data_IF_345170539039
#
_entry.id   IF_345170539039
#
_cell.length_a   1.000
_cell.length_b   1.000
_cell.length_c   1.000
_cell.angle_alpha   90.00
_cell.angle_beta   90.00
_cell.angle_gamma   90.00
#
_symmetry.space_group_name_H-M   'P 1'
#
loop_
_entity.id
_entity.type
_entity.pdbx_description
1 polymer ?
#
# COMPACT_ATOMS: atom_id res chain seq x y z
N UNK A 1 14.93 -39.08 5.84
CA UNK A 1 15.11 -38.05 5.16
C UNK A 1 14.54 -37.48 4.02
N UNK A 2 14.25 -36.04 3.95
CA UNK A 2 13.43 -35.82 2.69
C UNK A 2 14.51 -34.70 2.05
N UNK A 3 14.44 -35.06 0.61
CA UNK A 3 15.00 -33.92 -0.15
C UNK A 3 14.27 -33.79 -1.17
N UNK A 4 14.21 -33.17 -1.33
CA UNK A 4 13.24 -31.99 -2.20
C UNK A 4 14.66 -31.49 -3.36
N UNK A 5 13.99 -32.02 -4.90
CA UNK A 5 15.02 -31.52 -6.09
C UNK A 5 14.19 -30.90 -7.20
N UNK A 6 14.14 -29.53 -7.25
CA UNK A 6 13.98 -29.18 -8.41
C UNK A 6 14.25 -29.27 -9.83
N UNK A 7 12.87 -29.75 -10.64
CA UNK A 7 13.55 -30.00 -11.74
C UNK A 7 14.05 -28.99 -13.06
N UNK A 8 13.99 -27.99 -12.76
CA UNK A 8 13.70 -26.51 -13.82
C UNK A 8 12.55 -26.99 -14.45
N UNK A 9 12.04 -26.18 -15.79
CA UNK A 9 11.01 -25.74 -16.35
C UNK A 9 11.54 -27.13 -18.07
N UNK A 10 12.33 -27.51 -18.43
CA UNK A 10 12.65 -28.10 -19.58
C UNK A 10 13.11 -29.55 -19.31
N UNK A 11 13.08 -30.96 -20.17
CA UNK A 11 13.32 -31.59 -19.73
C UNK A 11 14.85 -32.53 -19.10
N UNK A 12 15.49 -31.80 -19.70
CA UNK A 12 16.83 -31.92 -19.13
C UNK A 12 17.61 -30.58 -18.38
N UNK A 13 16.61 -29.67 -17.93
CA UNK A 13 16.99 -28.65 -16.87
C UNK A 13 17.58 -29.09 -15.40
N UNK A 14 17.02 -31.30 -15.11
CA UNK A 14 17.62 -31.22 -13.39
C UNK A 14 19.46 -31.21 -13.91
N UNK A 15 19.82 -30.25 -12.17
CA UNK A 15 21.19 -30.12 -12.16
C UNK A 15 21.57 -31.67 -11.45
N UNK A 16 23.40 -31.45 -12.39
CA UNK A 16 23.93 -33.02 -11.83
C UNK A 16 23.67 -33.44 -9.96
N UNK A 17 23.62 -32.63 -9.01
CA UNK A 17 23.68 -32.49 -7.66
C UNK A 17 22.13 -33.32 -7.69
N UNK A 18 20.75 -32.74 -8.06
CA UNK A 18 18.95 -33.38 -8.46
C UNK A 18 19.80 -34.92 -9.07
N UNK A 19 20.27 -34.94 -10.03
CA UNK A 19 20.08 -36.36 -10.56
C UNK A 19 20.63 -37.50 -9.91
N UNK A 20 21.86 -37.10 -8.96
CA UNK A 20 22.53 -37.90 -8.10
C UNK A 20 21.67 -38.22 -6.90
N UNK A 21 20.96 -36.74 -6.79
CA UNK A 21 19.78 -37.40 -5.24
C UNK A 21 19.04 -38.17 -5.70
N UNK A 22 18.47 -37.99 -6.32
CA UNK A 22 17.18 -38.94 -7.58
C UNK A 22 17.76 -40.32 -7.45
N UNK A 23 19.50 -40.43 -7.94
CA UNK A 23 19.25 -42.04 -7.98
C UNK A 23 19.52 -42.66 -6.71
N UNK A 24 20.14 -42.14 -5.25
CA UNK A 24 20.56 -42.04 -4.58
C UNK A 24 19.12 -42.28 -3.56
N UNK A 25 18.17 -42.05 -4.07
CA UNK A 25 16.59 -42.12 -3.20
C UNK A 25 15.87 -43.45 -3.27
N UNK A 26 15.46 -44.42 -1.87
CA UNK A 26 14.96 -45.43 -1.73
C UNK A 26 13.16 -45.29 -2.30
N UNK A 27 13.29 -43.95 -2.40
CA UNK A 27 12.09 -43.80 -2.70
C UNK A 27 11.94 -42.22 -3.53
N UNK A 28 11.23 -42.04 -4.74
CA UNK A 28 11.13 -40.92 -5.77
C UNK A 28 9.63 -40.78 -5.91
N UNK A 29 9.50 -39.31 -5.48
CA UNK A 29 7.81 -38.96 -5.84
C UNK A 29 7.46 -37.77 -6.42
N UNK A 30 6.83 -37.42 -7.45
CA UNK A 30 6.83 -36.30 -8.04
C UNK A 30 5.31 -35.87 -7.73
N UNK A 31 5.45 -34.15 -7.60
CA UNK A 31 4.46 -33.49 -7.81
C UNK A 31 3.45 -33.77 -8.12
N UNK A 32 3.79 -33.87 -9.79
CA UNK A 32 2.37 -34.04 -10.69
C UNK A 32 3.86 -34.69 -11.90
N UNK A 33 3.20 -35.59 -12.56
CA UNK A 33 3.84 -35.79 -13.69
C UNK A 33 3.14 -35.49 -14.95
N UNK A 34 2.37 -34.51 -14.56
CA UNK A 34 2.10 -33.90 -16.27
C UNK A 34 2.31 -32.99 -16.66
N UNK A 35 3.63 -32.46 -16.17
CA UNK A 35 4.24 -31.41 -17.06
C UNK A 35 5.96 -31.77 -17.62
N UNK A 36 6.67 -31.34 -18.22
CA UNK A 36 7.67 -32.13 -19.31
C UNK A 36 8.42 -32.49 -18.55
N UNK A 37 8.90 -31.78 -17.63
CA UNK A 37 10.29 -32.22 -16.66
C UNK A 37 9.89 -33.84 -16.21
N UNK A 38 8.66 -33.94 -15.15
CA UNK A 38 7.97 -34.70 -14.18
C UNK A 38 7.74 -35.90 -14.94
N UNK A 39 7.43 -35.94 -16.01
CA UNK A 39 6.53 -37.02 -16.37
C UNK A 39 7.33 -38.47 -16.78
N UNK A 40 8.57 -38.28 -16.65
CA UNK A 40 9.26 -39.86 -16.23
C UNK A 40 9.27 -40.22 -14.93
N UNK A 41 8.84 -39.79 -14.05
CA UNK A 41 8.31 -39.91 -13.05
C UNK A 41 7.15 -40.83 -12.58
N UNK A 42 6.87 -42.42 -11.91
CA UNK A 42 5.74 -42.69 -12.47
C UNK A 42 5.11 -42.48 -11.30
N UNK A 43 5.15 -42.09 -10.06
CA UNK A 43 5.18 -42.24 -8.96
C UNK A 43 4.30 -40.95 -8.91
N UNK A 44 3.34 -40.29 -8.61
CA UNK A 44 2.99 -38.98 -8.40
C UNK A 44 1.65 -38.58 -7.61
N UNK A 45 1.42 -37.84 -7.10
CA UNK A 45 0.56 -37.06 -6.24
C UNK A 45 -0.51 -36.50 -7.09
N UNK A 46 -0.60 -36.25 -8.20
CA UNK A 46 -1.73 -36.05 -9.18
C UNK A 46 -2.92 -36.40 -8.14
N UNK A 47 -3.40 -37.33 -7.50
CA UNK A 47 -4.71 -37.58 -7.21
C UNK A 47 -5.25 -37.07 -6.00
N UNK A 48 -4.18 -35.68 -5.74
CA UNK A 48 -4.62 -35.52 -4.23
C UNK A 48 -5.47 -34.04 -4.58
N UNK A 49 -4.60 -33.52 -6.54
CA UNK A 49 -5.56 -32.66 -6.91
C UNK A 49 -7.02 -32.47 -6.88
N UNK A 50 -7.82 -33.88 -6.80
CA UNK A 50 -9.11 -33.68 -6.87
C UNK A 50 -9.59 -33.89 -5.78
N UNK A 51 -8.80 -34.16 -4.42
CA UNK A 51 -9.68 -34.06 -3.08
C UNK A 51 -9.40 -32.54 -2.31
N UNK A 52 -8.43 -31.82 -3.16
CA UNK A 52 -8.49 -30.20 -2.23
C UNK A 52 -9.56 -29.25 -2.77
N UNK A 53 -10.16 -28.69 -1.87
CA UNK A 53 -10.81 -27.58 -2.09
C UNK A 53 -9.97 -26.36 -2.67
N UNK A 54 -9.28 -25.96 -2.17
CA UNK A 54 -8.36 -25.22 -3.14
C UNK A 54 -6.66 -25.35 -3.12
N UNK A 55 -6.17 -24.29 -3.89
CA UNK A 55 -4.52 -24.26 -3.37
C UNK A 55 -3.98 -24.48 -2.33
N UNK A 56 -4.23 -23.87 -1.26
CA UNK A 56 -4.01 -23.78 -0.04
C UNK A 56 -3.77 -24.98 0.37
N UNK A 57 -5.43 -26.01 0.55
CA UNK A 57 -5.19 -27.62 0.92
C UNK A 57 -4.63 -28.19 0.35
N UNK A 58 -4.41 -28.17 -1.30
CA UNK A 58 -3.98 -28.92 -2.13
C UNK A 58 -2.14 -28.83 -1.46
N UNK A 59 -1.34 -27.85 -1.11
CA UNK A 59 -0.46 -27.83 -1.15
C UNK A 59 0.00 -28.30 0.28
N UNK A 60 -1.01 -28.15 1.71
CA UNK A 60 -1.22 -28.79 2.72
C UNK A 60 -1.03 -30.46 2.65
N UNK A 61 -2.27 -31.17 1.62
CA UNK A 61 -2.15 -32.06 1.49
C UNK A 61 -0.96 -33.05 1.18
N UNK A 62 -0.31 -32.24 -0.40
CA UNK A 62 0.90 -32.68 -0.46
C UNK A 62 2.03 -32.71 0.28
N UNK A 63 2.38 -31.86 1.24
CA UNK A 63 3.27 -31.96 2.23
C UNK A 63 3.08 -32.82 3.33
N UNK A 64 1.83 -33.10 3.42
CA UNK A 64 1.00 -34.19 4.47
C UNK A 64 1.72 -35.39 4.15
N UNK A 65 1.22 -35.67 2.84
CA UNK A 65 1.53 -37.10 2.27
C UNK A 65 3.23 -37.44 2.28
N UNK A 66 4.02 -36.42 1.67
CA UNK A 66 5.43 -36.46 1.31
C UNK A 66 5.73 -37.21 3.03
N UNK A 67 5.32 -36.15 3.98
CA UNK A 67 6.14 -36.39 5.14
C UNK A 67 5.90 -38.08 5.67
N UNK A 68 4.59 -37.73 5.58
CA UNK A 68 3.59 -39.69 5.99
C UNK A 68 4.61 -40.77 4.98
N UNK A 69 4.89 -40.25 4.00
CA UNK A 69 5.25 -41.48 2.86
C UNK A 69 6.94 -41.40 2.95
N UNK A 70 7.55 -40.42 3.88
CA UNK A 70 9.01 -40.25 3.70
C UNK A 70 9.69 -41.13 5.30
N UNK A 71 8.34 -42.05 5.94
CA UNK A 71 8.91 -42.93 7.46
C UNK A 71 9.74 -43.63 6.73
N UNK A 72 11.07 -43.88 7.79
CA UNK A 72 11.79 -44.82 7.63
C UNK A 72 12.53 -45.15 6.15
N UNK A 73 12.95 -44.07 4.93
CA UNK A 73 12.96 -44.27 3.80
C UNK A 73 13.81 -42.74 3.62
N UNK A 74 14.74 -42.84 2.61
CA UNK A 74 15.29 -41.84 2.05
C UNK A 74 14.68 -41.05 0.92
N UNK A 75 13.40 -39.80 1.52
CA UNK A 75 12.41 -39.74 -0.05
C UNK A 75 12.55 -38.61 -0.52
N UNK A 76 12.77 -38.36 -2.23
CA UNK A 76 13.09 -37.52 -3.33
C UNK A 76 11.54 -37.00 -3.51
N UNK A 77 11.48 -35.80 -3.08
CA UNK A 77 10.09 -35.17 -3.49
C UNK A 77 10.51 -34.36 -4.45
N UNK A 78 10.15 -34.43 -5.78
CA UNK A 78 10.46 -33.88 -7.00
C UNK A 78 9.23 -32.96 -7.80
N UNK A 79 9.84 -31.07 -8.03
CA UNK A 79 9.11 -30.33 -8.15
C UNK A 79 9.80 -30.39 -9.37
N UNK A 80 8.66 -29.07 -10.14
CA UNK A 80 8.98 -28.25 -11.02
C UNK A 80 9.51 -26.75 -10.49
N UNK A 81 10.33 -26.27 -11.48
CA UNK A 81 11.08 -24.90 -11.33
C UNK A 81 12.01 -25.22 -10.25
N UNK A 82 12.17 -24.13 -9.53
CA UNK A 82 13.62 -24.28 -8.43
C UNK A 82 13.41 -24.75 -7.23
N UNK A 83 12.24 -25.25 -6.95
CA UNK A 83 11.62 -26.21 -5.62
C UNK A 83 12.01 -25.12 -3.85
N UNK A 84 12.38 -24.15 -4.36
CA UNK A 84 12.70 -22.76 -3.39
C UNK A 84 11.15 -22.62 -3.29
N UNK A 85 10.63 -21.98 -4.20
CA UNK A 85 9.37 -21.09 -4.11
C UNK A 85 8.36 -22.24 -4.63
N UNK A 86 7.88 -23.56 -4.26
CA UNK A 86 7.04 -23.98 -4.84
C UNK A 86 6.42 -24.20 -3.54
N UNK A 87 4.90 -24.27 -3.23
CA UNK A 87 3.87 -23.76 -2.10
C UNK A 87 3.78 -25.12 -1.27
N UNK A 88 4.15 -26.32 -1.74
CA UNK A 88 3.68 -27.24 -1.32
C UNK A 88 4.83 -27.96 -0.53
N UNK A 89 6.30 -27.56 -0.81
CA UNK A 89 7.45 -27.43 0.05
C UNK A 89 8.08 -26.31 0.62
N UNK A 90 7.02 -25.02 0.64
CA UNK A 90 7.09 -24.41 1.58
C UNK A 90 5.98 -24.46 2.59
N UNK A 91 5.14 -25.01 2.37
CA UNK A 91 3.99 -26.24 3.44
C UNK A 91 4.92 -27.03 4.32
N UNK A 92 5.50 -28.16 3.29
CA UNK A 92 6.47 -29.38 4.01
C UNK A 92 7.37 -28.27 5.10
N UNK A 93 8.43 -27.53 4.49
CA UNK A 93 9.03 -26.76 5.57
C UNK A 93 8.75 -26.50 6.59
N UNK A 94 7.43 -26.08 6.96
CA UNK A 94 6.90 -26.13 8.31
C UNK A 94 6.30 -27.25 9.02
N UNK A 95 6.64 -28.25 8.81
CA UNK A 95 6.48 -29.46 9.06
C UNK A 95 7.53 -30.09 9.32
N UNK A 96 8.91 -29.97 9.12
CA UNK A 96 9.88 -30.74 9.29
C UNK A 96 11.51 -30.41 8.12
N UNK A 97 12.49 -30.84 8.78
CA UNK A 97 13.77 -29.97 7.88
C UNK A 97 13.65 -30.68 7.01
N UNK A 98 13.75 -29.78 5.67
CA UNK A 98 13.66 -30.34 4.14
C UNK A 98 15.03 -30.11 3.81
N UNK A 99 16.01 -30.78 3.09
CA UNK A 99 16.70 -30.28 2.39
C UNK A 99 17.14 -30.09 0.91
N UNK A 100 16.89 -28.99 0.21
CA UNK A 100 16.39 -28.32 -1.32
C UNK A 100 17.55 -28.53 -1.96
N UNK A 101 17.45 -29.14 -3.03
CA UNK A 101 18.26 -28.84 -4.10
C UNK A 101 17.55 -28.39 -5.47
N UNK A 102 18.29 -26.89 -5.44
CA UNK A 102 17.65 -25.76 -6.13
C UNK A 102 18.09 -26.75 -8.32
N UNK A 103 17.24 -26.42 -8.58
CA UNK A 103 16.74 -26.75 -10.08
C UNK A 103 17.23 -25.18 -10.69
N UNK A 104 17.14 -25.47 -12.14
CA UNK A 104 17.16 -23.92 -12.87
C UNK A 104 16.24 -23.41 -13.16
N UNK A 105 15.97 -22.21 -12.88
CA UNK A 105 14.73 -21.32 -13.27
C UNK A 105 15.48 -20.29 -14.34
N UNK A 106 14.44 -21.29 -15.97
CA UNK A 106 15.48 -21.00 -16.87
C UNK A 106 14.04 -19.64 -17.69
N UNK A 107 14.32 -18.41 -16.44
CA UNK A 107 13.12 -17.66 -17.45
C UNK A 107 14.01 -16.96 -17.97
N UNK A 108 13.11 -16.45 -19.23
CA UNK A 108 13.60 -15.01 -19.77
C UNK A 108 13.83 -13.76 -20.06
N UNK A 109 15.21 -13.94 -18.92
CA UNK A 109 15.34 -13.18 -18.58
C UNK A 109 16.73 -12.05 -19.36
N UNK A 110 16.56 -10.64 -19.06
CA UNK A 110 17.79 -9.90 -20.10
C UNK A 110 18.65 -9.99 -19.30
N UNK A 111 20.17 -10.53 -20.03
CA UNK A 111 21.65 -10.37 -19.48
C UNK A 111 22.00 -9.35 -18.85
N UNK A 112 22.18 -9.12 -17.73
CA UNK A 112 22.92 -8.05 -17.03
C UNK A 112 22.34 -6.92 -16.56
N UNK A 113 20.84 -7.13 -16.24
CA UNK A 113 19.75 -6.60 -15.69
C UNK A 113 19.52 -7.17 -14.01
N UNK A 114 18.91 -6.22 -13.56
CA UNK A 114 18.23 -6.71 -12.22
C UNK A 114 16.68 -6.78 -12.34
N UNK A 115 16.37 -7.94 -12.15
CA UNK A 115 14.90 -8.16 -11.99
C UNK A 115 14.10 -8.56 -10.97
N UNK A 116 13.17 -7.80 -10.74
CA UNK A 116 12.35 -8.47 -9.71
C UNK A 116 11.76 -10.22 -10.02
N UNK A 117 11.45 -11.20 -9.56
CA UNK A 117 11.31 -12.29 -9.83
C UNK A 117 10.00 -12.43 -8.89
N UNK A 118 9.34 -13.12 -9.33
CA UNK A 118 8.15 -13.04 -9.11
C UNK A 118 6.87 -14.39 -9.33
N UNK A 119 6.47 -14.80 -7.36
CA UNK A 119 5.50 -16.34 -8.49
C UNK A 119 3.92 -15.85 -8.24
N UNK A 120 3.13 -15.92 -9.39
CA UNK A 120 1.54 -15.46 -9.33
C UNK A 120 1.22 -16.03 -8.59
N UNK A 121 1.65 -16.65 -7.68
CA UNK A 121 0.71 -17.85 -6.74
C UNK A 121 0.39 -16.69 -5.44
N UNK A 122 1.59 -16.17 -5.39
CA UNK A 122 2.18 -15.32 -4.05
C UNK A 122 2.58 -13.49 -4.36
N UNK A 123 1.33 -13.36 -4.85
CA UNK A 123 1.55 -11.68 -5.48
C UNK A 123 0.72 -10.77 -4.43
N UNK A 124 -0.15 -11.19 -3.60
CA UNK A 124 -0.85 -10.17 -2.98
C UNK A 124 -0.43 -9.67 -1.74
N UNK A 125 0.76 -9.66 -1.12
CA UNK A 125 1.51 -8.94 0.13
C UNK A 125 2.86 -8.07 -0.50
N UNK A 126 3.15 -8.44 -1.76
CA UNK A 126 4.45 -8.06 -2.36
C UNK A 126 4.43 -6.40 -3.04
N UNK A 127 5.36 -5.55 -2.92
CA UNK A 127 5.10 -4.28 -3.87
C UNK A 127 6.56 -4.82 -4.93
N UNK A 128 6.34 -4.69 -5.89
CA UNK A 128 7.71 -4.45 -6.53
C UNK A 128 8.16 -3.56 -6.73
N UNK A 129 9.99 -3.60 -6.84
CA UNK A 129 10.15 -2.41 -6.85
C UNK A 129 10.57 -1.76 -8.59
N UNK A 130 9.03 -0.95 -9.08
CA UNK A 130 9.06 -0.63 -10.40
C UNK A 130 10.29 0.03 -11.26
N UNK A 131 10.59 -0.01 -11.01
CA UNK A 131 12.64 0.91 -11.01
C UNK A 131 13.31 -0.23 -11.98
N UNK A 132 12.56 -1.40 -11.72
CA UNK A 132 13.31 -2.55 -12.20
C UNK A 132 12.45 -3.33 -12.96
N UNK A 133 12.79 -4.54 -14.36
CA UNK A 133 11.87 -5.19 -14.59
C UNK A 133 11.66 -6.20 -13.60
N UNK A 134 9.94 -6.68 -14.13
CA UNK A 134 9.57 -7.42 -13.16
C UNK A 134 9.17 -8.42 -14.28
N UNK A 135 8.93 -9.80 -13.58
CA UNK A 135 9.32 -11.27 -13.81
C UNK A 135 8.15 -11.79 -13.35
N UNK A 136 6.89 -12.05 -14.07
CA UNK A 136 5.89 -12.90 -13.10
C UNK A 136 5.69 -14.47 -13.63
N UNK A 137 6.11 -15.32 -12.96
CA UNK A 137 6.07 -16.84 -13.33
C UNK A 137 5.00 -17.79 -12.70
N UNK A 138 4.70 -19.05 -13.13
CA UNK A 138 3.46 -19.88 -12.98
C UNK A 138 2.24 -19.60 -13.04
N UNK A 139 2.13 -18.83 -14.68
CA UNK A 139 1.04 -18.37 -14.96
C UNK A 139 0.67 -19.72 -16.37
N UNK A 140 -0.12 -20.30 -15.50
CA UNK A 140 -0.64 -21.86 -16.11
C UNK A 140 -2.33 -22.17 -16.80
N UNK A 141 -3.22 -21.23 -15.95
CA UNK A 141 -4.24 -21.02 -16.82
C UNK A 141 -4.72 -19.51 -16.67
N UNK A 142 -5.63 -18.67 -17.25
CA UNK A 142 -6.63 -18.18 -18.15
C UNK A 142 -6.93 -17.25 -16.06
N UNK A 143 -7.42 -17.61 -15.06
CA UNK A 143 -7.65 -16.79 -13.97
C UNK A 143 -6.34 -16.98 -13.19
N UNK A 144 -5.23 -17.25 -13.36
CA UNK A 144 -4.00 -17.08 -12.55
C UNK A 144 -3.95 -15.99 -13.72
N UNK A 145 -3.86 -15.80 -14.89
CA UNK A 145 -3.45 -14.68 -15.95
C UNK A 145 -4.33 -13.90 -15.21
N UNK A 146 -5.43 -13.61 -15.13
CA UNK A 146 -6.44 -12.60 -14.51
C UNK A 146 -6.29 -12.08 -13.28
N UNK A 147 -5.49 -12.73 -12.20
CA UNK A 147 -4.98 -11.95 -11.20
C UNK A 147 -3.59 -11.63 -11.29
N UNK A 148 -2.59 -12.00 -11.62
CA UNK A 148 -1.83 -11.45 -12.00
C UNK A 148 -1.85 -10.07 -13.19
N UNK A 149 -2.85 -9.93 -14.16
CA UNK A 149 -3.09 -8.56 -14.86
C UNK A 149 -3.63 -7.21 -13.76
N UNK A 150 -4.93 -8.20 -12.89
CA UNK A 150 -5.58 -7.21 -11.93
C UNK A 150 -3.69 -6.75 -10.83
N UNK A 151 -3.27 -7.31 -10.50
CA UNK A 151 -2.08 -7.24 -9.65
C UNK A 151 -1.65 -6.24 -10.57
N UNK A 152 -0.93 -6.46 -11.57
CA UNK A 152 -0.12 -5.52 -12.37
C UNK A 152 -0.75 -4.63 -12.61
N UNK A 153 -1.65 -3.89 -13.09
CA UNK A 153 -2.96 -2.99 -13.15
C UNK A 153 -2.52 -1.81 -11.98
N UNK A 154 -2.17 -2.11 -11.05
CA UNK A 154 -1.93 -1.21 -9.74
C UNK A 154 -0.57 -0.57 -9.90
N UNK A 155 0.43 -1.04 -10.83
CA UNK A 155 1.36 -0.86 -11.10
C UNK A 155 1.64 0.04 -12.17
N UNK A 156 1.53 -0.93 -13.10
CA UNK A 156 1.46 -0.28 -14.76
C UNK A 156 0.33 0.37 -15.55
N UNK A 157 0.01 0.57 -16.56
CA UNK A 157 -1.26 1.02 -17.26
C UNK A 157 -1.29 0.02 -17.96
N UNK A 158 -2.56 0.03 -18.05
CA UNK A 158 -3.52 -1.23 -19.06
C UNK A 158 -3.11 -1.23 -20.77
N UNK A 159 -2.69 -0.07 -21.19
CA UNK A 159 -1.85 -0.72 -22.20
C UNK A 159 -0.27 -0.78 -22.47
N UNK A 160 -0.06 -0.71 -21.32
CA UNK A 160 1.34 -0.98 -21.18
C UNK A 160 2.06 -2.29 -22.31
N UNK A 161 3.08 -2.71 -22.91
CA UNK A 161 3.42 -3.52 -23.55
C UNK A 161 4.48 -4.78 -22.62
N UNK A 162 3.86 -5.47 -22.50
CA UNK A 162 4.07 -7.16 -21.59
C UNK A 162 4.81 -7.77 -23.00
N UNK A 163 5.80 -8.93 -22.10
CA UNK A 163 6.33 -9.93 -23.08
C UNK A 163 5.67 -11.48 -22.52
N UNK A 164 4.67 -12.26 -23.30
CA UNK A 164 4.90 -13.54 -22.21
C UNK A 164 5.61 -14.29 -23.29
N UNK A 165 6.03 -15.48 -22.69
CA UNK A 165 7.18 -16.26 -22.90
C UNK A 165 6.69 -17.51 -22.13
N UNK A 166 7.00 -18.36 -23.25
CA UNK A 166 6.85 -20.18 -22.78
C UNK A 166 7.76 -20.79 -23.40
N UNK A 167 8.14 -21.87 -23.60
CA UNK A 167 8.66 -23.26 -24.02
C UNK A 167 8.40 -23.01 -26.07
N UNK A 168 6.88 -22.69 -26.03
CA UNK A 168 6.88 -22.27 -27.43
C UNK A 168 7.19 -21.26 -27.91
N UNK A 169 8.00 -19.90 -27.57
CA UNK A 169 8.52 -18.87 -28.05
C UNK A 169 7.86 -17.52 -26.62
N UNK A 170 8.01 -17.05 -27.37
CA UNK A 170 7.70 -15.41 -27.03
C UNK A 170 6.90 -14.32 -27.71
N UNK A 171 5.82 -13.95 -27.21
CA UNK A 171 5.00 -12.35 -27.77
C UNK A 171 4.93 -11.44 -26.85
N UNK A 172 4.45 -10.28 -27.72
CA UNK A 172 4.71 -9.23 -27.05
C UNK A 172 3.07 -8.41 -27.39
N UNK A 173 2.44 -8.19 -26.19
CA UNK A 173 0.90 -8.22 -25.55
C UNK A 173 0.62 -7.03 -24.94
N UNK A 174 -0.61 -6.00 -25.26
CA UNK A 174 -0.99 -5.18 -23.91
C UNK A 174 -1.48 -5.75 -22.80
N UNK A 175 -0.62 -5.22 -21.94
CA UNK A 175 -1.19 -5.65 -20.31
C UNK A 175 -2.66 -5.94 -19.68
N UNK A 176 -3.59 -5.21 -20.64
CA UNK A 176 -5.14 -5.79 -20.46
C UNK A 176 -5.25 -7.06 -21.43
N UNK A 177 -4.83 -7.70 -22.23
CA UNK A 177 -5.14 -8.98 -22.69
C UNK A 177 -4.04 -9.83 -21.91
N UNK A 178 -3.69 -9.64 -21.42
CA UNK A 178 -2.85 -10.99 -20.41
C UNK A 178 -3.80 -12.29 -20.51
N UNK A 179 -4.89 -11.96 -19.63
CA UNK A 179 -6.15 -13.12 -19.16
C UNK A 179 -6.58 -13.64 -20.51
N UNK A 180 -6.51 -12.74 -21.95
CA UNK A 180 -7.43 -13.34 -22.79
C UNK A 180 -6.71 -14.14 -23.84
N UNK A 181 -5.44 -15.02 -23.62
CA UNK A 181 -4.43 -15.64 -24.08
C UNK A 181 -5.28 -16.98 -24.67
N UNK A 182 -4.70 -17.62 -25.97
CA UNK A 182 -5.36 -18.33 -26.06
C UNK A 182 -5.04 -19.86 -25.22
N UNK A 183 -3.71 -20.15 -24.67
CA UNK A 183 -3.08 -20.78 -24.31
C UNK A 183 -2.15 -20.17 -23.47
N UNK A 184 -2.35 -21.11 -21.76
CA UNK A 184 -0.99 -21.09 -20.90
C UNK A 184 -0.30 -22.27 -21.05
N UNK A 185 1.01 -22.07 -20.65
CA UNK A 185 1.27 -23.85 -20.29
C UNK A 185 1.92 -23.27 -18.90
N UNK A 186 2.49 -24.46 -18.39
CA UNK A 186 3.14 -24.44 -16.95
C UNK A 186 4.70 -23.82 -16.81
N UNK A 187 5.50 -23.08 -17.32
CA UNK A 187 6.28 -22.43 -18.19
C UNK A 187 6.11 -20.85 -18.38
N UNK A 188 4.71 -20.92 -18.92
CA UNK A 188 4.15 -19.48 -18.81
C UNK A 188 4.92 -18.11 -17.91
N UNK A 189 5.50 -17.26 -18.46
CA UNK A 189 6.00 -16.42 -17.89
C UNK A 189 5.68 -14.85 -18.76
N UNK A 190 5.50 -13.76 -17.71
CA UNK A 190 5.19 -12.42 -18.06
C UNK A 190 6.25 -11.48 -17.71
N UNK A 191 7.08 -10.56 -18.36
CA UNK A 191 8.05 -9.75 -18.36
C UNK A 191 7.60 -8.65 -18.68
N UNK A 192 7.71 -7.54 -17.70
CA UNK A 192 7.02 -5.66 -17.87
C UNK A 192 8.47 -5.48 -17.81
N UNK A 193 9.12 -4.50 -18.78
CA UNK A 193 9.97 -3.66 -18.11
C UNK A 193 9.73 -1.87 -18.53
N UNK A 194 8.75 -1.58 -19.21
CA UNK A 194 8.07 -0.20 -19.46
C UNK A 194 6.70 0.34 -18.71
N UNK A 195 6.21 1.24 -18.86
CA UNK A 195 5.17 1.65 -18.42
C UNK A 195 4.24 1.59 -17.48
N UNK A 196 5.60 1.59 -16.11
CA UNK A 196 5.07 2.07 -15.08
C UNK A 196 4.59 3.20 -14.35
N UNK A 197 3.41 3.09 -13.72
CA UNK A 197 2.94 4.95 -12.88
C UNK A 197 3.66 5.00 -12.04
N UNK A 198 3.82 6.44 -11.85
CA UNK A 198 5.03 7.52 -11.22
C UNK A 198 4.50 6.67 -10.15
N UNK A 199 5.61 6.66 -8.75
CA UNK A 199 5.85 6.38 -7.63
C UNK A 199 5.89 7.52 -6.31
N UNK A 200 5.96 7.31 -5.76
CA UNK A 200 6.59 8.55 -4.82
C UNK A 200 7.92 8.57 -4.38
N UNK A 201 9.18 7.44 -4.67
CA UNK A 201 10.25 7.88 -5.11
C UNK A 201 10.36 8.59 -6.17
N UNK A 202 9.75 8.46 -7.38
CA UNK A 202 9.80 8.97 -8.84
C UNK A 202 9.81 10.63 -8.18
N UNK A 203 8.97 10.93 -7.60
CA UNK A 203 8.49 12.27 -7.29
C UNK A 203 9.51 13.02 -6.36
N UNK A 204 10.44 11.54 -5.37
CA UNK A 204 11.42 12.60 -4.79
C UNK A 204 12.94 12.51 -5.74
N UNK A 205 12.70 11.71 -6.74
CA UNK A 205 13.93 11.53 -7.74
C UNK A 205 14.02 12.93 -8.23
N UNK A 206 12.82 13.27 -8.74
CA UNK A 206 12.56 14.54 -9.46
C UNK A 206 12.30 15.79 -8.87
N UNK A 207 12.21 15.93 -7.25
CA UNK A 207 12.98 17.25 -6.65
C UNK A 207 14.29 17.24 -6.66
N UNK A 208 15.15 16.24 -5.90
CA UNK A 208 16.39 15.66 -5.92
C UNK A 208 16.98 16.30 -7.44
N UNK A 209 16.61 16.02 -8.23
CA UNK A 209 16.97 16.46 -9.54
C UNK A 209 16.90 17.81 -9.57
N UNK A 210 15.81 18.50 -9.60
CA UNK A 210 15.10 20.30 -9.30
C UNK A 210 16.34 20.91 -8.29
N UNK A 211 16.70 20.27 -7.54
CA UNK A 211 17.44 20.80 -6.35
C UNK A 211 18.91 20.58 -6.61
N UNK A 212 19.20 19.56 -7.46
CA UNK A 212 20.94 19.49 -7.79
C UNK A 212 21.47 20.68 -7.95
N UNK A 213 22.67 20.75 -7.81
CA UNK A 213 23.96 21.96 -7.93
C UNK A 213 23.29 22.64 -9.41
N UNK A 214 23.31 21.90 -10.62
CA UNK A 214 23.25 22.17 -12.10
C UNK A 214 21.49 22.21 -11.89
N UNK A 215 20.56 22.17 -11.39
CA UNK A 215 19.13 22.01 -11.30
C UNK A 215 18.32 23.45 -11.21
N UNK A 216 17.07 23.45 -10.69
CA UNK A 216 16.38 25.09 -11.13
C UNK A 216 17.15 25.70 -9.87
N UNK A 217 17.26 27.39 -10.53
CA UNK A 217 17.95 28.05 -9.55
C UNK A 217 16.76 28.50 -8.73
N UNK A 218 15.39 27.98 -8.73
CA UNK A 218 13.91 28.50 -7.85
C UNK A 218 14.14 27.81 -6.48
N UNK A 219 13.90 26.31 -7.21
CA UNK A 219 13.71 24.86 -6.54
C UNK A 219 15.12 25.26 -5.06
N UNK A 220 16.33 24.99 -5.74
CA UNK A 220 17.28 25.48 -4.81
C UNK A 220 17.26 26.51 -4.06
N UNK A 221 16.24 27.36 -4.35
CA UNK A 221 16.50 28.97 -3.36
C UNK A 221 15.87 28.36 -2.19
N UNK A 222 14.85 27.51 -1.79
CA UNK A 222 13.41 27.25 -1.40
C UNK A 222 14.13 26.61 0.07
N UNK A 223 13.31 27.26 1.04
CA UNK A 223 13.63 27.21 2.53
C UNK A 223 12.50 26.37 3.39
N UNK A 224 12.32 25.82 4.29
CA UNK A 224 11.61 25.68 4.77
C UNK A 224 10.34 26.60 5.55
N UNK A 225 10.91 27.86 5.37
CA UNK A 225 10.07 28.92 5.96
C UNK A 225 9.19 29.77 4.31
N UNK A 226 10.26 29.94 3.45
CA UNK A 226 9.45 30.32 1.79
C UNK A 226 8.23 29.13 1.39
N UNK A 227 8.41 27.60 1.96
CA UNK A 227 7.63 27.02 1.03
C UNK A 227 6.20 27.29 2.26
N UNK A 228 6.35 27.14 3.63
CA UNK A 228 5.29 27.17 4.39
C UNK A 228 4.14 27.88 3.94
N UNK A 229 3.57 28.58 3.58
CA UNK A 229 2.80 29.06 2.92
C UNK A 229 2.03 28.32 1.81
N UNK A 230 2.72 27.93 1.06
CA UNK A 230 2.06 26.89 -0.47
C UNK A 230 1.63 25.95 0.68
N UNK A 231 1.55 24.93 1.65
CA UNK A 231 1.69 23.95 1.96
C UNK A 231 -0.23 24.07 2.65
N UNK A 232 -0.25 25.53 3.08
CA UNK A 232 -0.89 25.67 3.96
C UNK A 232 -2.03 26.06 2.94
N UNK A 233 -1.55 26.38 1.33
CA UNK A 233 -2.68 26.79 0.23
C UNK A 233 -3.10 25.09 -0.21
N UNK A 234 -2.23 24.28 -0.55
CA UNK A 234 -2.84 23.09 -1.15
C UNK A 234 -3.67 22.26 -0.34
N UNK A 235 -3.29 22.25 1.39
CA UNK A 235 -4.38 21.82 1.95
C UNK A 235 -5.34 22.04 1.62
N UNK A 236 -5.68 24.11 1.64
CA UNK A 236 -6.86 24.25 1.71
C UNK A 236 -8.01 23.57 -0.21
N UNK A 237 -6.83 23.80 -0.87
CA UNK A 237 -7.81 23.51 -2.07
C UNK A 237 -7.75 22.06 -2.54
N UNK A 238 -7.38 21.21 -1.63
CA UNK A 238 -7.89 19.95 -1.62
C UNK A 238 -9.12 19.97 -0.96
N UNK A 239 -9.30 20.63 0.32
CA UNK A 239 -10.67 21.15 0.58
C UNK A 239 -11.59 21.66 0.03
N UNK A 240 -11.62 22.28 -0.87
CA UNK A 240 -12.14 22.70 -1.42
C UNK A 240 -12.40 21.97 -2.77
N UNK A 241 -11.60 20.90 -3.69
CA UNK A 241 -11.96 20.27 -3.98
C UNK A 241 -13.19 19.03 -3.77
N UNK A 242 -12.67 18.56 -2.61
CA UNK A 242 -13.39 17.78 -1.45
C UNK A 242 -14.58 18.23 -1.72
N UNK A 243 -15.05 19.30 -1.02
CA UNK A 243 -16.36 20.12 -1.21
C UNK A 243 -17.45 20.34 -2.48
N UNK A 244 -16.64 20.46 -3.53
CA UNK A 244 -17.13 20.38 -4.68
C UNK A 244 -17.48 18.74 -5.66
N UNK A 245 -16.75 17.90 -4.97
CA UNK A 245 -16.96 16.69 -5.46
C UNK A 245 -16.10 16.51 -6.51
N UNK A 246 -15.18 17.42 -6.94
CA UNK A 246 -13.87 17.22 -8.15
C UNK A 246 -13.13 16.49 -7.64
N UNK A 247 -12.75 14.80 -8.31
CA UNK A 247 -11.91 14.00 -7.85
C UNK A 247 -10.70 14.39 -9.22
N UNK A 248 -11.35 15.01 -9.98
CA UNK A 248 -9.98 15.72 -11.16
C UNK A 248 -9.04 16.49 -10.34
N UNK A 249 -9.77 17.68 -9.51
CA UNK A 249 -8.79 18.62 -9.07
C UNK A 249 -8.19 17.99 -8.16
N UNK A 250 -9.12 17.25 -7.14
CA UNK A 250 -8.50 16.16 -5.47
C UNK A 250 -7.17 15.74 -5.97
N UNK A 251 -6.61 15.31 -7.34
CA UNK A 251 -6.03 14.32 -7.72
C UNK A 251 -4.80 15.20 -8.25
N UNK A 252 -4.83 16.34 -8.60
CA UNK A 252 -3.55 17.50 -8.42
C UNK A 252 -3.39 17.94 -7.38
N UNK A 253 -4.27 18.47 -6.58
CA UNK A 253 -4.32 19.08 -4.97
C UNK A 253 -3.38 18.06 -4.09
N UNK A 254 -4.04 16.86 -4.47
CA UNK A 254 -3.08 15.59 -3.39
C UNK A 254 -1.83 15.83 -3.81
N UNK A 255 -1.57 15.77 -5.32
CA UNK A 255 -0.05 15.65 -5.75
C UNK A 255 0.62 16.85 -5.50
N UNK A 256 0.34 17.88 -5.40
CA UNK A 256 0.73 19.05 -4.73
C UNK A 256 1.35 19.71 -3.14
N UNK A 257 0.47 18.35 -2.21
CA UNK A 257 0.37 18.29 -0.90
C UNK A 257 1.60 17.54 -0.69
N UNK A 258 1.88 16.20 -1.85
CA UNK A 258 2.63 15.53 -2.11
C UNK A 258 4.25 15.99 -2.36
N UNK A 259 4.41 16.66 -3.22
CA UNK A 259 5.47 17.66 -3.76
C UNK A 259 6.05 18.40 -2.60
N UNK A 260 5.03 19.20 -1.76
CA UNK A 260 5.34 19.90 -0.52
C UNK A 260 6.30 19.03 0.47
N UNK A 261 5.80 18.23 0.74
CA UNK A 261 6.19 16.60 1.66
C UNK A 261 7.52 16.26 1.04
N UNK A 262 7.81 16.09 -0.28
CA UNK A 262 9.29 16.00 -0.69
C UNK A 262 10.24 17.33 -0.72
N UNK A 263 9.48 18.19 -1.15
CA UNK A 263 10.66 19.51 -1.09
C UNK A 263 10.74 19.72 -0.01
N UNK A 264 10.35 20.07 1.51
CA UNK A 264 10.63 19.94 2.93
C UNK A 264 11.83 18.78 2.90
N UNK A 265 11.52 17.76 2.99
CA UNK A 265 12.30 16.42 3.11
C UNK A 265 13.72 16.92 2.22
N UNK A 266 13.63 17.12 1.28
CA UNK A 266 14.87 17.49 0.67
C UNK A 266 15.88 18.71 1.29
N UNK A 267 15.13 19.90 1.44
CA UNK A 267 15.55 20.93 1.93
C UNK A 267 16.46 20.16 3.25
N UNK A 268 15.66 19.46 4.34
CA UNK A 268 15.86 19.34 5.46
C UNK A 268 17.04 18.09 5.24
N UNK A 269 17.70 17.11 4.62
CA UNK A 269 18.57 16.53 3.96
C UNK A 269 19.54 16.96 3.30
N UNK A 270 19.46 18.37 2.60
CA UNK A 270 20.68 19.29 2.36
C UNK A 270 20.95 20.09 3.36
N UNK A 271 20.37 19.98 4.56
CA UNK A 271 20.79 20.73 5.59
C UNK A 271 21.70 19.68 6.74
N UNK A 272 21.40 18.37 6.70
CA UNK A 272 21.64 17.32 7.55
C UNK A 272 20.68 16.94 8.40
N UNK A 273 19.49 17.49 8.15
CA UNK A 273 18.63 17.51 9.65
C UNK A 273 17.92 15.78 9.33
N UNK A 274 17.43 15.34 8.56
CA UNK A 274 16.55 14.16 8.18
C UNK A 274 16.31 14.30 6.64
N UNK A 275 15.78 12.79 6.66
CA UNK A 275 15.37 12.31 5.26
C UNK A 275 14.12 12.05 5.02
N UNK A 276 13.51 11.90 3.89
CA UNK A 276 12.38 11.52 3.46
C UNK A 276 12.05 10.10 4.16
N UNK A 277 13.11 9.12 4.18
CA UNK A 277 12.55 7.53 5.09
C UNK A 277 12.52 8.12 6.66
N UNK A 278 13.15 8.90 7.08
CA UNK A 278 13.00 9.53 8.37
C UNK A 278 11.44 9.82 9.07
N UNK A 279 11.20 10.51 7.68
CA UNK A 279 9.67 11.00 7.75
C UNK A 279 8.46 10.02 7.47
N UNK A 280 8.88 9.07 6.43
CA UNK A 280 8.36 7.19 6.47
C UNK A 280 8.02 6.53 7.43
N UNK A 281 9.28 6.12 8.13
CA UNK A 281 9.40 5.62 9.29
C UNK A 281 8.57 6.31 10.35
N UNK A 282 8.60 7.35 10.81
CA UNK A 282 7.90 7.87 11.54
C UNK A 282 6.40 7.75 11.75
N UNK A 283 6.35 8.09 10.25
CA UNK A 283 4.36 7.97 10.27
C UNK A 283 4.26 6.30 10.40
N UNK A 284 5.20 5.48 9.47
CA UNK A 284 4.91 4.05 9.77
C UNK A 284 4.65 3.42 11.30
N UNK A 285 5.88 3.75 12.24
CA UNK A 285 5.85 3.47 13.15
C UNK A 285 4.73 4.07 14.30
N UNK A 286 4.23 5.24 14.02
CA UNK A 286 2.86 5.94 14.84
C UNK A 286 1.26 5.18 14.40
N UNK A 287 1.46 4.58 13.21
CA UNK A 287 0.46 4.26 12.87
C UNK A 287 0.18 2.53 13.31
N UNK A 288 1.49 1.80 13.39
CA UNK A 288 1.38 0.27 13.46
C UNK A 288 0.86 0.54 15.18
N UNK A 289 2.01 1.44 15.95
CA UNK A 289 1.78 1.48 17.45
C UNK A 289 0.80 1.91 17.76
N UNK A 290 0.12 3.01 17.04
CA UNK A 290 -1.44 2.98 17.62
C UNK A 290 -3.07 2.33 17.38
N UNK A 291 -2.77 1.76 16.08
CA UNK A 291 -3.53 0.24 15.68
C UNK A 291 -3.54 -0.69 16.13
N UNK A 292 -3.36 -0.82 17.53
CA UNK A 292 -2.88 -2.41 18.36
C UNK A 292 -4.29 -3.20 18.11
N UNK A 293 -5.52 -2.81 17.45
CA UNK A 293 -6.62 -3.80 17.38
C UNK A 293 -6.36 -4.48 15.82
N UNK A 294 -5.20 -3.88 15.18
CA UNK A 294 -4.93 -4.54 13.51
C UNK A 294 -3.88 -5.11 13.88
N UNK A 295 -2.58 -4.51 14.38
CA UNK A 295 -1.02 -4.93 14.50
C UNK A 295 -0.87 -5.43 15.83
N UNK A 296 -1.35 -6.00 16.95
CA UNK A 296 -1.63 -6.31 17.69
C UNK A 296 -2.73 -7.25 17.99
N UNK A 297 -2.38 -7.38 19.76
CA UNK A 297 -4.11 -8.13 19.63
C UNK A 297 -5.32 -8.04 20.65
N UNK A 298 -5.60 -6.51 20.63
CA UNK A 298 -6.31 -6.04 20.99
C UNK A 298 -7.86 -6.32 19.92
N UNK A 299 -8.97 -6.46 19.86
CA UNK A 299 -9.80 -6.63 18.53
C UNK A 299 -11.31 -5.22 18.66
N UNK A 300 -11.42 -4.89 18.24
CA UNK A 300 -12.33 -3.81 17.72
C UNK A 300 -13.30 -4.18 16.17
N UNK A 301 -14.75 -4.24 17.20
CA UNK A 301 -15.90 -4.28 16.17
C UNK A 301 -16.76 -3.32 15.74
N UNK A 302 -16.33 -2.27 16.00
CA UNK A 302 -16.62 -1.11 15.78
C UNK A 302 -16.18 0.18 15.51
N UNK A 303 -16.25 1.59 15.33
CA UNK A 303 -15.21 2.54 15.06
C UNK A 303 -15.18 3.24 16.37
N UNK A 304 -15.94 3.36 16.94
CA UNK A 304 -15.91 3.92 18.23
C UNK A 304 -14.82 2.86 19.13
N UNK A 305 -14.76 1.60 19.10
CA UNK A 305 -13.80 0.75 20.12
C UNK A 305 -12.51 0.88 19.02
N UNK A 306 -12.74 1.32 17.76
CA UNK A 306 -11.07 1.54 17.17
C UNK A 306 -10.42 2.91 17.59
N UNK A 307 -11.02 3.34 18.24
CA UNK A 307 -11.31 4.98 18.34
C UNK A 307 -10.62 5.23 19.82
N UNK A 308 -11.19 4.06 20.88
CA UNK A 308 -10.70 4.34 22.42
C UNK A 308 -9.78 3.46 22.65
N UNK A 309 -8.74 2.33 21.62
CA UNK A 309 -7.39 2.14 21.29
C UNK A 309 -6.64 3.04 21.40
N UNK A 310 -7.23 3.69 20.14
CA UNK A 310 -6.45 4.89 19.57
C UNK A 310 -6.03 5.74 19.89
N UNK A 311 -6.59 6.14 20.74
CA UNK A 311 -6.45 7.27 22.23
C UNK A 311 -5.37 6.91 23.13
N UNK A 312 -5.84 5.62 23.26
CA UNK A 312 -4.99 5.20 24.87
C UNK A 312 -3.51 5.01 24.29
N UNK A 313 -3.28 4.16 22.97
CA UNK A 313 -1.88 4.40 22.53
C UNK A 313 -1.62 5.31 22.41
N UNK A 314 -2.35 6.55 22.08
CA UNK A 314 -1.55 7.82 21.83
C UNK A 314 -1.14 8.73 22.69
N UNK A 315 -2.17 8.63 24.40
CA UNK A 315 -2.00 9.14 25.27
C UNK A 315 -0.42 8.40 25.92
N UNK A 316 -0.11 7.21 26.02
CA UNK A 316 0.54 6.31 26.64
C UNK A 316 2.06 6.53 25.54
N UNK A 317 2.15 7.10 24.57
CA UNK A 317 3.40 7.63 23.55
C UNK A 317 3.59 9.02 24.34
N UNK A 318 1.95 10.03 24.20
CA UNK A 318 3.10 11.57 24.78
C UNK A 318 2.86 11.17 26.20
N UNK A 319 2.73 10.54 26.74
CA UNK A 319 3.06 10.54 28.35
C UNK A 319 2.77 11.96 28.91
N UNK A 320 1.59 12.14 28.43
CA UNK A 320 0.93 13.76 29.47
C UNK A 320 0.89 13.83 30.99
N UNK A 321 1.29 14.67 31.61
CA UNK A 321 1.98 14.86 33.36
C UNK A 321 0.72 15.52 33.72
N UNK A 322 0.02 16.26 33.05
CA UNK A 322 -0.91 17.36 33.55
C UNK A 322 -1.89 17.40 32.85
N UNK A 323 -3.20 18.11 33.41
CA UNK A 323 -4.43 18.74 32.39
C UNK A 323 -3.75 20.01 31.40
N UNK A 324 -3.06 20.65 32.13
CA UNK A 324 -2.31 21.90 31.58
C UNK A 324 -1.75 21.40 29.97
N UNK A 325 -0.51 20.03 29.99
CA UNK A 325 -0.10 19.09 29.13
C UNK A 325 -1.53 19.01 27.90
N UNK A 326 -2.18 18.63 27.97
CA UNK A 326 -3.08 17.70 27.70
C UNK A 326 -4.37 19.15 26.73
N UNK A 327 -4.50 20.13 27.28
CA UNK A 327 -4.90 21.52 26.60
C UNK A 327 -3.92 22.03 25.86
N UNK A 328 -2.93 22.63 26.56
CA UNK A 328 -1.99 23.74 25.99
C UNK A 328 -1.04 23.13 24.80
N UNK A 329 -0.55 21.53 25.07
CA UNK A 329 0.66 21.21 23.79
C UNK A 329 -0.18 20.96 22.29
N UNK A 330 -0.69 22.40 21.85
CA UNK A 330 -0.82 22.21 20.68
C UNK A 330 0.22 23.12 19.78
N UNK A 331 -0.02 22.93 18.72
CA UNK A 331 0.85 23.84 17.40
C UNK A 331 0.18 25.07 17.52
N UNK A 332 0.75 25.96 17.08
CA UNK A 332 0.04 27.93 16.80
C UNK A 332 -1.06 27.03 15.25
N UNK A 333 -2.00 26.31 15.94
CA UNK A 333 -3.37 26.26 14.47
C UNK A 333 -4.05 27.48 14.43
N UNK A 334 -4.79 27.76 13.21
CA UNK A 334 -6.05 28.87 12.91
C UNK A 334 -6.93 28.39 14.17
N UNK A 335 -7.34 30.18 14.37
CA UNK A 335 -8.14 29.97 15.47
C UNK A 335 -9.40 29.44 15.76
N UNK A 336 -10.32 28.96 14.74
CA UNK A 336 -11.34 28.10 15.18
C UNK A 336 -10.90 26.77 15.14
N UNK A 337 -9.93 26.23 14.24
CA UNK A 337 -9.28 25.01 14.50
C UNK A 337 -8.74 24.88 16.16
N UNK A 338 -7.94 25.61 16.78
CA UNK A 338 -7.51 25.59 17.99
C UNK A 338 -8.45 25.61 18.95
N UNK A 339 -9.67 26.59 18.43
CA UNK A 339 -11.01 26.59 19.23
C UNK A 339 -11.56 25.02 19.52
N UNK A 340 -11.95 24.36 18.39
CA UNK A 340 -12.16 23.11 18.01
C UNK A 340 -11.39 22.29 19.02
N UNK A 341 -9.99 22.29 19.05
CA UNK A 341 -9.19 20.94 19.82
C UNK A 341 -9.59 21.58 21.31
N UNK A 342 -9.49 23.00 21.56
CA UNK A 342 -9.52 22.87 23.27
C UNK A 342 -11.05 22.12 23.91
N UNK A 343 -12.10 22.66 22.80
CA UNK A 343 -13.34 22.22 23.13
C UNK A 343 -13.25 20.83 23.29
N UNK A 344 -12.73 19.81 21.97
CA UNK A 344 -12.93 18.63 22.20
C UNK A 344 -12.18 18.03 23.62
N UNK A 345 -11.06 18.66 23.88
CA UNK A 345 -10.24 18.29 25.30
C UNK A 345 -10.92 18.55 26.71
N UNK A 346 -11.51 19.38 26.47
CA UNK A 346 -12.75 19.46 27.67
C UNK A 346 -13.69 18.96 28.10
N UNK A 347 -14.37 18.73 26.98
CA UNK A 347 -15.05 17.34 26.68
C UNK A 347 -14.50 16.18 27.07
N UNK A 348 -13.57 15.96 26.59
CA UNK A 348 -12.62 14.71 27.52
C UNK A 348 -12.41 14.91 28.76
N UNK A 349 -12.48 15.83 29.70
CA UNK A 349 -11.69 16.41 31.05
C UNK A 349 -13.50 16.15 31.89
N UNK A 350 -14.51 16.45 31.07
CA UNK A 350 -15.82 16.17 31.58
C UNK A 350 -16.21 17.59 32.14
N UNK A 351 -15.61 18.36 31.32
CA UNK A 351 -16.45 19.62 30.76
C UNK A 351 -18.12 20.13 30.43
N UNK A 352 -18.68 20.32 31.62
CA UNK A 352 -19.95 21.23 30.36
C UNK A 352 -20.01 21.52 29.50
N UNK A 353 -20.42 20.89 28.80
CA UNK A 353 -20.60 21.24 26.94
C UNK A 353 -21.79 21.00 26.51
N UNK A 354 -22.63 20.84 27.10
CA UNK A 354 -24.14 20.86 26.53
C UNK A 354 -24.67 21.67 25.76
N UNK A 355 -25.45 21.70 25.08
CA UNK A 355 -26.07 22.47 23.77
C UNK A 355 -26.78 23.68 24.68
N UNK A 356 -27.52 23.36 25.35
CA UNK A 356 -27.91 24.45 25.53
C UNK A 356 -27.33 25.49 27.03
N UNK A 357 -26.04 24.68 27.40
CA UNK A 357 -25.36 25.42 28.32
C UNK A 357 -24.47 26.82 27.53
N UNK A 358 -23.73 25.92 26.30
CA UNK A 358 -23.22 26.81 25.06
C UNK A 358 -24.35 27.90 24.78
N UNK A 359 -25.04 27.54 24.11
CA UNK A 359 -26.26 28.65 23.65
C UNK A 359 -26.69 29.69 24.61
N UNK A 360 -27.09 29.26 25.98
CA UNK A 360 -27.35 30.39 27.00
C UNK A 360 -26.16 31.22 27.00
N UNK A 361 -24.67 30.98 27.01
CA UNK A 361 -23.85 31.58 27.23
C UNK A 361 -23.23 32.26 26.34
N UNK A 362 -23.58 31.62 24.82
CA UNK A 362 -23.57 32.72 22.96
C UNK A 362 -24.32 33.66 23.32
N UNK A 363 -25.57 33.65 23.57
CA UNK A 363 -26.72 34.38 23.97
C UNK A 363 -26.37 36.21 24.96
N UNK A 364 -25.90 35.63 25.94
CA UNK A 364 -25.40 36.37 27.48
C UNK A 364 -23.91 36.89 26.96
N UNK A 365 -23.29 37.11 26.09
CA UNK A 365 -22.25 37.69 25.73
C UNK A 365 -21.73 38.34 24.67
N UNK A 366 -21.48 39.49 24.93
CA UNK A 366 -20.96 40.60 23.86
C UNK A 366 -19.41 40.50 23.47
N UNK A 367 -19.09 39.48 23.86
CA UNK A 367 -17.16 39.61 23.57
C UNK A 367 -17.34 38.73 22.33
N UNK A 368 -17.07 38.96 21.14
CA UNK A 368 -17.25 38.45 20.06
C UNK A 368 -16.14 37.18 20.08
N UNK A 369 -14.95 37.53 20.43
CA UNK A 369 -13.90 36.18 20.45
C UNK A 369 -14.42 35.35 21.17
N UNK A 370 -15.05 35.35 22.31
CA UNK A 370 -15.96 34.53 23.38
C UNK A 370 -16.91 33.72 21.88
N UNK A 371 -17.87 34.76 21.64
CA UNK A 371 -18.84 34.49 20.90
C UNK A 371 -18.77 33.37 19.50
N UNK A 372 -17.05 33.55 18.82
CA UNK A 372 -16.63 32.38 17.78
C UNK A 372 -16.24 30.80 18.65
N UNK A 373 -15.68 31.02 19.91
CA UNK A 373 -15.18 29.97 20.62
C UNK A 373 -16.52 28.93 20.98
N UNK A 374 -18.00 29.57 21.48
CA UNK A 374 -18.63 28.97 21.70
C UNK A 374 -19.84 28.69 20.54
N UNK A 375 -19.62 29.47 19.36
CA UNK A 375 -19.99 28.76 18.04
C UNK A 375 -19.11 27.56 17.38
N UNK A 376 -17.64 27.35 17.53
CA UNK A 376 -16.76 26.71 17.52
C UNK A 376 -17.17 25.40 18.38
N UNK A 377 -17.30 25.38 19.30
CA UNK A 377 -17.94 24.48 20.16
C UNK A 377 -19.46 24.08 20.14
N UNK A 378 -20.58 25.00 19.83
CA UNK A 378 -21.69 24.28 18.93
C UNK A 378 -21.41 22.96 17.72
N UNK A 379 -21.05 23.63 16.92
CA UNK A 379 -20.14 22.88 15.59
C UNK A 379 -20.15 21.65 15.92
N UNK A 380 -18.93 21.79 16.67
CA UNK A 380 -18.45 20.47 17.47
C UNK A 380 -19.78 19.65 17.90
N UNK A 381 -20.40 19.82 18.59
CA UNK A 381 -21.08 19.03 19.27
C UNK A 381 -22.37 18.32 17.90
N UNK A 382 -22.45 19.40 16.98
CA UNK A 382 -22.86 18.94 15.53
C UNK A 382 -21.82 17.78 14.55
N UNK A 383 -21.05 17.30 15.27
CA UNK A 383 -19.91 17.04 14.29
C UNK A 383 -19.67 17.54 13.14
N UNK A 384 -19.69 18.87 13.37
CA UNK A 384 -19.38 19.86 12.13
C UNK A 384 -17.96 20.58 12.63
N UNK A 385 -17.33 20.75 11.30
CA UNK A 385 -16.10 22.05 11.50
C UNK A 385 -16.29 23.49 11.40
N UNK A 386 -16.26 24.27 12.26
CA UNK A 386 -16.62 25.69 11.97
C UNK A 386 -15.40 26.35 10.51
N UNK A 387 -14.52 26.02 10.44
CA UNK A 387 -13.63 26.14 9.57
C UNK A 387 -14.50 25.83 8.08
N UNK A 388 -14.64 24.52 8.13
CA UNK A 388 -15.33 24.33 6.70
C UNK A 388 -16.52 24.55 6.44
N UNK A 389 -17.20 25.13 7.71
CA UNK A 389 -18.59 25.36 7.79
C UNK A 389 -18.68 26.64 7.13
N UNK A 390 -18.05 27.39 7.82
CA UNK A 390 -17.57 28.91 7.44
C UNK A 390 -16.95 29.08 6.22
N UNK A 391 -16.09 28.60 5.94
CA UNK A 391 -15.68 28.60 4.10
C UNK A 391 -16.74 28.01 3.16
N UNK A 392 -17.47 27.18 3.56
CA UNK A 392 -18.76 26.67 2.72
C UNK A 392 -19.79 28.02 2.82
N UNK A 393 -19.75 28.74 3.55
CA UNK A 393 -20.85 29.84 3.16
C UNK A 393 -20.14 30.81 3.19
N UNK A 394 -18.78 31.57 3.24
CA UNK A 394 -18.22 32.32 2.18
C UNK A 394 -18.20 31.72 0.90
N UNK A 395 -18.01 30.65 0.26
CA UNK A 395 -18.15 30.01 -1.45
C UNK A 395 -20.20 30.65 -1.92
N UNK A 396 -20.61 30.48 -0.72
CA UNK A 396 -22.07 30.82 -0.91
C UNK A 396 -22.33 32.35 -1.31
N UNK A 397 -21.47 32.88 -0.32
CA UNK A 397 -21.84 34.44 -0.89
C UNK A 397 -20.82 34.81 -1.87
N UNK A 398 -19.77 34.04 -2.47
CA UNK A 398 -18.97 34.35 -4.13
C UNK A 398 -19.74 34.41 -4.47
N UNK A 399 -20.64 33.17 -5.02
CA UNK A 399 -21.86 32.36 -5.81
C UNK A 399 -22.74 33.34 -5.74
N UNK A 400 -23.18 34.31 -4.90
CA UNK A 400 -24.93 35.07 -5.04
C UNK A 400 -24.02 36.19 -5.34
N UNK A 401 -22.53 37.09 -5.05
CA UNK A 401 -22.07 37.52 -5.75
C UNK A 401 -21.57 37.76 -7.35
N UNK A 402 -21.07 36.53 -7.41
CA UNK A 402 -21.05 35.66 -9.02
C UNK A 402 -22.44 36.54 -10.07
N UNK A 403 -23.26 35.49 -9.88
CA UNK A 403 -24.90 35.42 -10.20
C UNK A 403 -25.53 37.14 -10.12
N UNK A 404 -25.01 37.96 -9.41
CA UNK A 404 -25.33 39.38 -8.98
C UNK A 404 -24.38 40.70 -9.66
N UNK A 405 -23.28 40.04 -10.07
CA UNK A 405 -22.51 40.96 -10.43
C UNK A 405 -22.48 42.52 -11.74
N UNK A 406 -23.68 42.04 -12.55
CA UNK A 406 -24.51 42.93 -13.33
C UNK A 406 -25.20 43.92 -12.64
N UNK A 407 -25.77 43.89 -11.23
CA UNK A 407 -26.71 44.65 -10.81
C UNK A 407 -26.33 45.39 -9.59
N UNK A 408 -25.08 45.39 -9.59
CA UNK A 408 -24.23 46.70 -9.09
C UNK A 408 -24.95 46.55 -7.12
N UNK A 409 -25.14 45.60 -6.86
CA UNK A 409 -25.67 45.52 -5.43
C UNK A 409 -24.72 45.85 -4.37
N UNK A 410 -25.35 46.77 -3.49
CA UNK A 410 -24.62 47.47 -2.30
C UNK A 410 -25.49 47.09 -1.27
N UNK A 411 -26.40 46.31 -1.08
CA UNK A 411 -27.26 45.56 0.23
C UNK A 411 -26.62 44.18 0.12
N UNK A 412 -25.91 44.13 1.83
CA UNK A 412 -25.47 43.49 1.94
C UNK A 412 -26.07 42.18 2.69
N UNK A 413 -28.05 42.23 3.05
CA UNK A 413 -28.86 41.31 3.14
C UNK A 413 -29.27 40.52 2.05
N UNK A 414 -28.71 40.73 0.55
CA UNK A 414 -29.09 39.97 -0.88
C UNK A 414 -27.67 38.65 -0.49
N UNK A 415 -26.50 39.36 0.07
CA UNK A 415 -25.51 37.80 0.43
C UNK A 415 -25.82 37.15 1.32
N UNK A 416 -26.50 37.63 2.50
CA UNK A 416 -26.73 36.20 3.87
C UNK A 416 -27.89 35.64 3.25
N UNK A 417 -27.59 34.47 2.52
CA UNK A 417 -28.14 33.23 1.96
C UNK A 417 -28.77 32.56 3.02
#
# INVERSE_FOLDING_TARGET
MITVVGLGFYKDSVTLRGRKAIKAADMVVARTNKTVPSKKFGDSLDYLYEQASDYDSLNRLLAEEVLQRSKDKNLVYVVDGDGYKDSSVVELCKLTDVNVIAGPMDLPLPPGENVAVLSAYHLETYYPDTSQPVCVYGIDDARIAGEVKLYLLRFYNFDTVIKICSHKGCSEIPLEELDRCKKYYYDTTVYVTNGKKATFADLCRIVKRLTAPDGCPWDKAQTHESIKTNFIEEAYEVCDAVTKGDMDGMIEELGDVMLQVALNSDIAERSGEFTIEDVLEGINNKLIARHTHIFGTDKAVNPDEALKYWEKAKAEEKQYTSYYDQICRFPDFPALLRAKKIVSRLKKLGADVSEDTLKSRFVASDDYGKKLFLLTALCSLSNKDAETELLAYCQKVKDVFEKNEQNNVKDIDKYLV
#
